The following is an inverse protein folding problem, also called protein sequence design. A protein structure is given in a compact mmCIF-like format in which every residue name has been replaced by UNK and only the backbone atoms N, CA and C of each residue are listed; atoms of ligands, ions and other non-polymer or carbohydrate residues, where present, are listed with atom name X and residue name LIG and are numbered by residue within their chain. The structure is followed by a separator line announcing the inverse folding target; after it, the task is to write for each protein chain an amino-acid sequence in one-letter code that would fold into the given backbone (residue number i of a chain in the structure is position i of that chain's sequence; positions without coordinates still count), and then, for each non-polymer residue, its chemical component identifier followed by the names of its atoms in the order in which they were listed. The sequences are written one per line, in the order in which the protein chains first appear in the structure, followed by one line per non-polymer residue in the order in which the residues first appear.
data_IF_067473213662
#
_entry.id   IF_067473213662
#
_cell.length_a   1.000
_cell.length_b   1.000
_cell.length_c   1.000
_cell.angle_alpha   90.00
_cell.angle_beta   90.00
_cell.angle_gamma   90.00
#
_symmetry.space_group_name_H-M   'P 1'
#
loop_
_entity.id
_entity.type
_entity.pdbx_description
1 polymer ?
#
# COMPACT_ATOMS: atom_id res chain seq x y z
N UNK A 1 25.70 26.73 2.63
CA UNK A 1 26.80 26.04 3.19
C UNK A 1 26.72 25.80 4.36
N UNK A 2 26.33 27.44 4.71
CA UNK A 2 26.72 27.90 6.32
C UNK A 2 25.41 26.91 7.06
N UNK A 3 23.94 27.39 6.05
CA UNK A 3 22.60 26.37 6.93
C UNK A 3 22.84 25.20 6.48
N UNK A 4 23.44 24.34 5.38
CA UNK A 4 23.85 22.73 5.53
C UNK A 4 24.67 22.30 6.85
N UNK A 5 25.49 22.54 7.03
CA UNK A 5 26.57 23.00 8.17
C UNK A 5 25.37 22.73 9.34
N UNK A 6 24.91 23.85 9.66
CA UNK A 6 23.85 24.27 10.97
C UNK A 6 23.15 23.26 11.01
N UNK A 7 22.46 22.96 9.89
CA UNK A 7 21.58 21.69 9.83
C UNK A 7 22.10 20.27 10.13
N UNK A 8 22.94 19.62 9.65
CA UNK A 8 24.10 18.54 10.22
C UNK A 8 24.05 18.48 11.47
N UNK A 9 24.64 19.38 12.03
CA UNK A 9 24.93 19.94 13.18
C UNK A 9 23.87 19.51 14.14
N UNK A 10 21.87 20.16 13.78
CA UNK A 10 21.57 19.76 14.42
C UNK A 10 20.58 18.30 14.28
N UNK A 11 21.35 18.07 13.46
CA UNK A 11 20.81 16.54 13.03
C UNK A 11 21.30 15.43 13.85
N UNK A 12 22.85 15.53 14.48
CA UNK A 12 23.74 15.02 15.29
C UNK A 12 23.21 13.96 16.00
N UNK A 13 23.75 12.15 15.40
CA UNK A 13 22.95 10.96 15.50
C UNK A 13 21.77 10.19 14.83
N UNK A 14 21.39 11.30 13.81
CA UNK A 14 20.74 11.16 13.00
C UNK A 14 21.44 10.92 11.01
N UNK A 15 20.66 10.20 10.32
CA UNK A 15 21.65 10.61 8.93
C UNK A 15 20.65 11.05 8.11
N UNK A 16 20.61 12.73 7.97
CA UNK A 16 19.56 13.71 7.28
C UNK A 16 19.81 13.65 5.63
N UNK A 17 19.07 13.61 4.78
CA UNK A 17 19.23 14.09 3.27
C UNK A 17 19.61 15.35 3.46
N UNK A 18 21.29 15.48 2.51
CA UNK A 18 21.26 17.05 1.91
C UNK A 18 21.12 17.56 1.00
N UNK A 19 19.84 18.39 0.66
CA UNK A 19 19.00 18.90 -0.26
C UNK A 19 19.83 20.32 -0.46
N UNK A 20 20.52 20.61 -1.82
CA UNK A 20 21.06 19.55 -2.67
C UNK A 20 22.72 20.50 -3.17
N UNK A 21 23.02 19.75 -3.68
CA UNK A 21 24.37 20.17 -4.70
C UNK A 21 24.18 20.38 -6.39
N UNK A 22 24.41 21.53 -6.56
CA UNK A 22 23.98 21.73 -7.84
C UNK A 22 25.52 21.83 -8.90
N UNK A 23 25.48 22.17 -9.88
CA UNK A 23 26.78 22.78 -10.93
C UNK A 23 27.43 23.76 -10.13
N UNK A 24 27.41 24.53 -9.68
CA UNK A 24 27.73 25.93 -8.91
C UNK A 24 28.47 25.43 -7.45
N UNK A 25 27.90 24.55 -6.71
CA UNK A 25 27.94 24.21 -5.46
C UNK A 25 28.40 23.39 -4.84
N UNK A 26 28.59 21.96 -5.52
CA UNK A 26 28.52 20.78 -5.60
C UNK A 26 30.05 20.48 -4.73
N UNK A 27 30.90 20.99 -4.85
CA UNK A 27 32.10 20.14 -4.45
C UNK A 27 32.44 20.65 -2.86
N UNK A 28 31.54 22.09 -2.54
CA UNK A 28 31.49 22.35 -0.77
C UNK A 28 30.44 21.49 -0.21
N UNK A 29 29.37 20.84 -1.07
CA UNK A 29 28.06 20.48 -0.23
C UNK A 29 28.64 18.74 -0.19
N UNK A 30 29.28 18.55 -1.11
CA UNK A 30 29.86 17.23 -1.15
C UNK A 30 30.75 16.58 -0.05
N UNK A 31 31.47 18.12 0.27
CA UNK A 31 32.58 17.52 1.32
C UNK A 31 32.03 17.90 2.44
N UNK A 32 30.62 18.63 2.44
CA UNK A 32 29.82 18.72 4.09
C UNK A 32 29.48 17.37 4.21
N UNK A 33 28.33 16.71 3.29
CA UNK A 33 27.70 15.73 3.26
C UNK A 33 28.54 14.26 3.29
N UNK A 34 30.16 13.98 2.84
CA UNK A 34 30.92 12.97 3.16
C UNK A 34 31.17 12.92 4.38
N UNK A 35 31.84 14.35 5.16
CA UNK A 35 31.84 14.60 6.25
C UNK A 35 31.49 14.16 7.22
N UNK A 36 29.83 14.12 7.39
CA UNK A 36 28.84 13.89 7.70
C UNK A 36 28.42 12.59 7.62
N UNK A 37 29.05 11.87 6.81
CA UNK A 37 28.36 10.31 5.90
C UNK A 37 26.67 10.66 5.77
N UNK A 38 26.30 11.71 5.42
CA UNK A 38 25.24 11.79 4.82
C UNK A 38 24.87 12.02 3.43
N UNK A 39 23.35 11.13 2.69
CA UNK A 39 23.25 11.31 1.60
C UNK A 39 23.00 12.57 1.01
N UNK A 40 22.97 12.75 -0.24
CA UNK A 40 22.67 13.65 -1.12
C UNK A 40 22.60 13.67 -2.15
N UNK A 41 21.48 15.24 -2.12
CA UNK A 41 20.65 15.34 -3.56
C UNK A 41 21.43 15.78 -4.64
N UNK A 42 21.69 15.53 -5.61
CA UNK A 42 22.44 15.97 -7.30
C UNK A 42 21.53 16.45 -7.72
N UNK A 43 21.20 17.92 -8.02
CA UNK A 43 20.36 18.75 -8.29
C UNK A 43 20.68 19.38 -10.25
N UNK A 44 20.00 19.07 -11.07
CA UNK A 44 19.88 20.54 -12.29
C UNK A 44 18.46 21.02 -12.17
N UNK A 45 18.28 21.72 -12.93
CA UNK A 45 17.33 22.88 -13.19
C UNK A 45 16.50 22.88 -14.24
N UNK A 46 16.56 22.01 -15.42
CA UNK A 46 15.59 21.91 -16.73
C UNK A 46 16.16 20.90 -17.49
N UNK A 47 16.09 19.39 -16.64
CA UNK A 47 15.91 17.95 -16.74
C UNK A 47 16.89 17.69 -17.81
N UNK A 48 18.20 18.35 -17.79
CA UNK A 48 19.74 17.85 -18.56
C UNK A 48 20.17 16.28 -18.41
N UNK A 49 19.84 15.19 -18.60
CA UNK A 49 20.04 14.06 -18.19
C UNK A 49 21.44 13.88 -18.41
N UNK A 50 22.17 14.64 -19.07
CA UNK A 50 23.81 14.07 -19.66
C UNK A 50 24.57 15.51 -18.41
N UNK A 51 23.67 16.16 -18.23
CA UNK A 51 24.89 17.05 -16.98
C UNK A 51 24.18 16.56 -15.98
N UNK A 52 23.27 15.82 -15.62
CA UNK A 52 22.59 15.28 -14.15
C UNK A 52 23.60 14.21 -13.77
N UNK A 53 23.63 13.11 -14.82
CA UNK A 53 24.60 12.32 -14.81
C UNK A 53 26.38 12.38 -14.77
N UNK A 54 26.60 13.88 -15.45
CA UNK A 54 28.28 14.14 -15.32
C UNK A 54 28.97 14.66 -13.60
N UNK A 55 27.47 14.95 -13.04
CA UNK A 55 27.31 15.89 -11.89
C UNK A 55 27.21 14.44 -10.65
N UNK A 56 26.82 13.82 -10.92
CA UNK A 56 26.21 12.54 -9.92
C UNK A 56 27.84 11.82 -9.88
N UNK A 57 27.90 11.28 -10.92
CA UNK A 57 29.49 10.78 -11.19
C UNK A 57 30.65 11.39 -10.79
N UNK A 58 31.09 12.41 -10.67
CA UNK A 58 31.58 13.80 -10.63
C UNK A 58 31.59 13.74 -8.46
N UNK A 59 30.23 14.02 -8.24
CA UNK A 59 30.17 13.86 -6.29
C UNK A 59 30.16 12.07 -6.16
N UNK A 60 30.45 10.90 -6.80
CA UNK A 60 30.42 9.68 -6.82
C UNK A 60 32.06 9.59 -6.14
N UNK A 61 32.63 9.79 -7.46
CA UNK A 61 33.92 9.88 -7.39
C UNK A 61 34.95 10.90 -6.32
N UNK A 62 34.51 11.77 -5.99
CA UNK A 62 34.74 12.50 -4.86
C UNK A 62 34.47 12.06 -3.48
N UNK A 63 33.73 10.77 -3.64
CA UNK A 63 33.30 9.72 -2.00
C UNK A 63 32.23 10.15 -1.32
N UNK A 64 31.40 10.35 -2.34
CA UNK A 64 29.83 10.19 -1.61
C UNK A 64 29.24 9.33 -1.78
N UNK A 65 29.03 7.92 -0.88
CA UNK A 65 28.31 6.88 -2.11
C UNK A 65 26.58 6.86 -1.91
N UNK A 66 25.90 7.88 -1.37
CA UNK A 66 24.43 7.67 -1.05
C UNK A 66 23.95 9.21 -1.86
N UNK A 67 23.53 8.79 -2.88
CA UNK A 67 23.32 10.20 -4.23
C UNK A 67 21.09 9.35 -4.55
N UNK A 68 21.06 10.51 -4.34
CA UNK A 68 19.73 10.59 -4.57
C UNK A 68 19.32 11.97 -6.07
N UNK A 69 18.40 11.15 -7.13
CA UNK A 69 18.52 12.67 -7.84
C UNK A 69 17.55 13.89 -7.99
N UNK A 70 17.59 14.88 -8.75
CA UNK A 70 16.37 15.55 -8.90
C UNK A 70 16.73 15.99 -9.86
N UNK A 71 16.09 15.96 -10.98
CA UNK A 71 16.47 16.22 -12.52
C UNK A 71 15.61 17.97 -12.43
N UNK A 72 14.84 18.70 -11.29
CA UNK A 72 14.71 19.95 -12.13
C UNK A 72 13.44 20.03 -12.52
N UNK A 73 12.60 19.21 -12.98
CA UNK A 73 11.55 18.90 -13.82
C UNK A 73 10.07 19.33 -12.59
N UNK A 74 9.41 20.10 -13.22
CA UNK A 74 8.40 20.15 -11.63
C UNK A 74 6.83 20.14 -12.48
N UNK A 75 6.40 19.76 -13.94
CA UNK A 75 5.33 19.86 -14.52
C UNK A 75 5.32 18.05 -14.64
N UNK A 76 3.63 18.08 -14.73
CA UNK A 76 3.18 16.42 -15.16
C UNK A 76 3.85 16.22 -16.24
N UNK A 77 4.02 16.77 -17.43
CA UNK A 77 4.61 15.67 -18.61
C UNK A 77 5.86 15.83 -18.35
N UNK A 78 6.84 16.81 -18.15
CA UNK A 78 8.18 16.85 -17.83
C UNK A 78 8.45 15.62 -17.06
N UNK A 79 8.16 15.81 -15.90
CA UNK A 79 8.22 14.79 -14.36
C UNK A 79 8.29 13.46 -14.95
N UNK A 80 7.04 12.93 -15.85
CA UNK A 80 6.60 11.57 -16.37
C UNK A 80 7.42 11.15 -17.34
N UNK A 81 8.09 11.97 -18.44
CA UNK A 81 9.09 11.57 -19.15
C UNK A 81 10.17 11.36 -18.54
N UNK A 82 11.05 12.49 -17.99
CA UNK A 82 12.32 12.73 -17.07
C UNK A 82 12.54 11.14 -16.11
N UNK A 83 11.60 11.13 -15.49
CA UNK A 83 12.01 10.01 -14.38
C UNK A 83 11.92 8.32 -15.37
N UNK A 84 10.70 8.48 -16.15
CA UNK A 84 10.52 7.13 -17.23
C UNK A 84 11.87 7.02 -17.71
N UNK A 85 12.66 7.98 -18.05
CA UNK A 85 14.18 7.83 -19.11
C UNK A 85 15.08 7.79 -17.89
N UNK A 86 14.77 8.54 -16.94
CA UNK A 86 15.83 7.86 -15.47
C UNK A 86 16.36 6.21 -15.61
N UNK A 87 15.01 6.34 -15.17
CA UNK A 87 15.04 4.23 -14.69
C UNK A 87 14.89 3.55 -15.73
N UNK A 88 14.80 3.65 -17.09
CA UNK A 88 14.96 2.82 -18.40
C UNK A 88 16.96 3.15 -18.58
N UNK A 89 17.03 3.83 -18.49
CA UNK A 89 18.69 3.58 -18.54
C UNK A 89 19.26 3.49 -17.53
N UNK A 90 18.93 3.09 -16.08
CA UNK A 90 19.17 2.62 -14.79
C UNK A 90 18.87 1.46 -15.47
N UNK A 91 18.19 0.75 -15.85
CA UNK A 91 17.87 -0.73 -15.82
C UNK A 91 17.90 -1.83 -16.73
N UNK A 92 18.05 -0.79 -18.33
CA UNK A 92 18.02 -1.59 -19.63
C UNK A 92 19.20 -1.54 -20.27
N UNK A 93 19.67 0.11 -19.83
CA UNK A 93 21.54 -0.03 -20.50
C UNK A 93 22.32 0.27 -19.71
N UNK A 94 22.17 -0.25 -18.56
CA UNK A 94 23.04 -0.30 -17.39
C UNK A 94 23.79 1.06 -16.86
N UNK A 95 22.58 2.29 -16.97
CA UNK A 95 23.74 3.35 -16.73
C UNK A 95 23.70 3.82 -15.65
N UNK A 96 24.92 3.34 -14.84
CA UNK A 96 25.10 3.44 -13.65
C UNK A 96 24.91 4.87 -12.86
N UNK A 97 24.86 6.01 -13.86
CA UNK A 97 25.00 7.37 -13.37
C UNK A 97 23.80 7.91 -13.17
N UNK A 98 22.72 7.20 -13.67
CA UNK A 98 21.59 7.29 -12.96
C UNK A 98 20.83 6.60 -12.33
N UNK A 99 21.51 5.52 -11.90
CA UNK A 99 21.12 4.34 -11.10
C UNK A 99 21.05 4.58 -9.60
N UNK A 100 19.94 5.74 -9.37
CA UNK A 100 19.98 6.32 -7.68
C UNK A 100 18.65 6.47 -7.72
N UNK A 101 18.03 6.46 -6.49
CA UNK A 101 16.45 7.08 -6.05
C UNK A 101 16.52 8.26 -6.55
N UNK A 102 14.88 8.92 -7.46
CA UNK A 102 14.31 10.10 -7.38
C UNK A 102 13.69 10.78 -6.42
N UNK A 103 14.21 11.99 -6.16
CA UNK A 103 13.38 12.60 -5.28
C UNK A 103 12.41 13.95 -6.03
N UNK A 104 11.23 14.13 -5.91
CA UNK A 104 10.63 15.25 -6.57
C UNK A 104 9.67 16.44 -5.68
N UNK A 105 9.13 17.69 -6.36
CA UNK A 105 9.02 18.25 -5.83
C UNK A 105 7.71 18.81 -5.96
N UNK A 106 6.67 18.33 -5.78
CA UNK A 106 5.15 18.61 -6.78
C UNK A 106 4.78 19.74 -6.55
N UNK A 107 5.01 20.56 -5.40
CA UNK A 107 4.51 21.59 -4.88
C UNK A 107 4.60 22.71 -5.69
N UNK A 108 6.18 22.77 -6.00
CA UNK A 108 6.49 23.41 -6.84
C UNK A 108 6.42 23.35 -8.69
N UNK A 109 5.96 22.69 -9.13
CA UNK A 109 4.80 22.25 -10.30
C UNK A 109 3.27 22.58 -10.19
N UNK A 110 2.62 22.43 -9.20
CA UNK A 110 1.53 22.46 -8.85
C UNK A 110 0.60 23.94 -9.22
N UNK A 111 -0.72 23.83 -9.87
CA UNK A 111 -1.06 24.69 -10.00
C UNK A 111 -2.08 25.35 -8.58
N UNK A 112 -2.58 24.45 -7.71
CA UNK A 112 -3.33 24.44 -6.46
C UNK A 112 -2.70 23.06 -6.01
N UNK A 113 -3.44 23.12 -4.35
CA UNK A 113 -2.63 21.50 -3.40
C UNK A 113 -3.68 20.52 -4.02
N UNK A 114 -4.84 20.85 -4.95
CA UNK A 114 -5.54 19.44 -5.57
C UNK A 114 -4.45 19.16 -6.59
N UNK A 115 -3.75 19.75 -7.20
CA UNK A 115 -2.78 19.58 -8.32
C UNK A 115 -1.81 19.07 -7.86
N UNK A 116 -1.31 19.46 -6.53
CA UNK A 116 0.23 18.83 -5.96
C UNK A 116 -0.30 17.25 -5.91
N UNK A 117 -1.38 16.68 -4.87
CA UNK A 117 -1.83 15.83 -4.92
C UNK A 117 -2.28 15.11 -5.64
N UNK A 118 -2.52 15.11 -6.98
CA UNK A 118 -2.37 14.57 -8.36
C UNK A 118 -1.15 14.45 -9.02
N UNK A 119 -0.20 15.07 -8.89
CA UNK A 119 1.02 15.42 -9.54
C UNK A 119 2.11 14.48 -8.61
N UNK A 120 1.83 14.41 -7.42
CA UNK A 120 2.35 13.49 -6.18
C UNK A 120 1.83 12.26 -6.76
N UNK A 121 1.04 12.09 -7.10
CA UNK A 121 0.19 10.46 -6.94
C UNK A 121 0.64 9.93 -8.13
N UNK A 122 0.93 10.87 -9.44
CA UNK A 122 1.72 10.34 -10.76
C UNK A 122 2.95 10.39 -10.34
N UNK A 123 3.78 10.93 -9.11
CA UNK A 123 4.99 10.72 -9.29
C UNK A 123 5.63 9.09 -8.14
N UNK A 124 4.57 9.08 -7.36
CA UNK A 124 4.48 7.86 -6.58
C UNK A 124 4.52 6.18 -7.68
N UNK A 125 3.53 6.60 -8.61
CA UNK A 125 3.20 5.43 -9.73
C UNK A 125 4.63 5.71 -10.82
N UNK A 126 5.21 6.86 -10.60
CA UNK A 126 6.14 6.87 -11.81
C UNK A 126 7.58 6.87 -11.13
N UNK A 127 8.31 6.10 -10.32
CA UNK A 127 9.49 6.05 -10.27
C UNK A 127 10.13 6.87 -9.06
N UNK A 128 9.46 7.96 -8.53
CA UNK A 128 9.95 8.73 -7.56
C UNK A 128 10.17 7.69 -6.40
N UNK A 129 11.92 7.85 -5.77
CA UNK A 129 11.94 7.15 -4.68
C UNK A 129 11.43 8.52 -3.25
N UNK A 130 11.24 9.65 -3.28
CA UNK A 130 10.90 10.59 -2.35
C UNK A 130 10.10 11.58 -3.06
N UNK A 131 8.95 12.00 -2.61
CA UNK A 131 8.05 13.12 -3.03
C UNK A 131 7.95 14.31 -1.57
N UNK A 132 8.36 15.13 -1.71
CA UNK A 132 8.19 16.20 -0.75
C UNK A 132 6.94 17.39 -0.89
N UNK A 133 5.87 17.15 -0.07
CA UNK A 133 5.08 17.94 -0.36
C UNK A 133 5.04 19.33 0.62
N UNK A 134 4.44 20.56 -0.17
CA UNK A 134 4.39 21.96 0.57
C UNK A 134 3.27 21.65 1.31
N UNK A 135 2.36 21.07 0.86
CA UNK A 135 0.40 21.51 1.90
C UNK A 135 0.18 19.90 1.90
N UNK A 136 -0.04 19.33 3.16
CA UNK A 136 -0.38 18.27 3.84
C UNK A 136 -1.72 18.02 4.53
N UNK A 137 -2.40 17.19 4.37
CA UNK A 137 -4.10 17.55 5.51
C UNK A 137 -3.62 15.74 5.47
N UNK A 138 -4.91 15.29 6.72
CA UNK A 138 -5.14 13.84 6.50
C UNK A 138 -5.79 12.96 5.71
N UNK A 139 -6.74 13.88 4.86
CA UNK A 139 -7.24 13.41 3.51
C UNK A 139 -6.25 13.44 2.41
N UNK A 140 -5.08 14.30 2.47
CA UNK A 140 -4.44 13.84 1.22
C UNK A 140 -3.52 12.86 1.36
N UNK A 141 -2.36 12.81 2.68
CA UNK A 141 -1.63 11.67 3.08
C UNK A 141 -2.40 10.26 3.19
N UNK A 142 -3.61 10.26 3.32
CA UNK A 142 -4.23 8.82 3.37
C UNK A 142 -4.65 8.30 1.75
N UNK A 143 -4.91 9.30 1.01
CA UNK A 143 -4.86 8.70 -0.20
C UNK A 143 -3.85 8.60 -0.87
N UNK A 144 -2.67 9.25 -0.74
CA UNK A 144 -1.09 8.96 -1.34
C UNK A 144 -0.54 7.82 -0.43
N UNK A 145 -0.46 8.23 0.69
CA UNK A 145 -0.10 6.34 1.81
C UNK A 145 -1.27 4.92 0.81
N UNK A 146 -2.16 5.14 0.71
CA UNK A 146 -3.10 3.99 0.10
C UNK A 146 -2.35 3.66 -1.52
N UNK A 147 -2.38 4.99 -2.10
CA UNK A 147 -2.00 4.79 -3.78
C UNK A 147 -0.64 4.15 -3.55
N UNK A 148 0.12 4.52 -2.63
CA UNK A 148 1.78 3.65 -2.17
C UNK A 148 1.55 2.52 -2.50
N UNK A 149 0.61 2.40 -0.85
CA UNK A 149 0.53 0.61 -0.28
C UNK A 149 -0.34 0.11 -1.79
N UNK A 150 -1.22 0.27 -2.58
CA UNK A 150 -1.26 -0.40 -3.64
C UNK A 150 -0.39 -0.51 -4.65
N UNK A 151 0.40 0.41 -5.40
CA UNK A 151 1.03 0.19 -6.04
C UNK A 151 2.59 -0.70 -6.20
N UNK A 152 3.00 -0.47 -4.30
CA UNK A 152 4.18 -1.20 -4.02
C UNK A 152 3.59 -3.28 -3.39
N UNK A 153 1.97 -3.31 -3.06
CA UNK A 153 2.30 -4.57 -2.58
C UNK A 153 2.94 -5.33 -4.03
N UNK A 154 3.20 -6.75 -3.31
CA UNK A 154 3.75 -7.64 -4.41
C UNK A 154 2.78 -8.79 -5.31
N UNK A 155 2.29 -8.10 -6.56
CA UNK A 155 1.39 -8.32 -7.15
C UNK A 155 1.48 -10.25 -7.25
N UNK A 156 2.68 -10.77 -6.34
CA UNK A 156 2.12 -12.31 -6.72
C UNK A 156 2.14 -13.07 -5.36
N UNK A 157 1.74 -11.98 -4.07
CA UNK A 157 1.62 -12.83 -3.40
C UNK A 157 0.19 -11.95 -2.69
N UNK A 158 -0.98 -11.84 -2.88
CA UNK A 158 -1.94 -11.45 -2.14
C UNK A 158 -1.71 -11.29 -0.96
N UNK A 159 -2.12 -10.19 0.04
CA UNK A 159 -2.22 -10.05 1.24
C UNK A 159 -3.44 -10.36 1.87
N UNK A 160 -2.60 -11.88 2.60
CA UNK A 160 -3.54 -12.71 2.94
C UNK A 160 -3.99 -12.59 5.01
N UNK A 161 -5.34 -12.62 5.48
CA UNK A 161 -5.32 -12.65 6.81
C UNK A 161 -5.14 -14.40 6.92
N UNK A 162 -5.02 -14.71 8.21
CA UNK A 162 -4.76 -16.44 8.50
C UNK A 162 -6.12 -16.91 9.03
N UNK A 163 -6.52 -17.95 7.96
CA UNK A 163 -7.84 -18.75 8.55
C UNK A 163 -8.08 -18.89 9.48
N UNK A 164 -8.99 -18.75 10.23
CA UNK A 164 -9.93 -19.05 11.43
C UNK A 164 -10.72 -18.37 11.77
N UNK A 165 -11.49 -17.93 13.16
CA UNK A 165 -12.48 -17.54 13.25
C UNK A 165 -12.42 -16.19 14.67
N UNK A 166 -12.75 -15.07 13.51
CA UNK A 166 -12.69 -14.05 14.56
C UNK A 166 -13.34 -13.22 15.69
N UNK A 167 -13.12 -12.83 16.49
CA UNK A 167 -14.34 -11.82 17.05
C UNK A 167 -13.99 -10.74 16.42
N UNK A 168 -15.64 -10.24 16.64
CA UNK A 168 -16.07 -8.58 16.27
C UNK A 168 -16.82 -8.15 17.40
N UNK A 169 -16.28 -6.92 17.95
CA UNK A 169 -17.80 -6.17 18.54
C UNK A 169 -17.92 -7.21 20.11
N UNK A 170 -16.82 -8.17 20.40
CA UNK A 170 -16.81 -8.85 21.68
C UNK A 170 -18.46 -9.89 21.50
N UNK A 171 -18.88 -10.78 20.54
CA UNK A 171 -19.55 -11.66 20.27
C UNK A 171 -19.55 -13.02 21.29
N UNK A 172 -21.21 -12.53 21.38
CA UNK A 172 -21.65 -13.81 22.52
C UNK A 172 -22.26 -15.55 22.00
N UNK A 173 -22.35 -16.19 22.27
CA UNK A 173 -22.50 -17.53 22.12
C UNK A 173 -23.98 -17.30 20.40
N UNK A 174 -24.28 -16.14 20.94
CA UNK A 174 -25.82 -15.94 20.34
C UNK A 174 -25.42 -15.00 19.17
N UNK A 175 -24.38 -14.90 18.95
CA UNK A 175 -24.06 -13.41 17.93
C UNK A 175 -23.76 -14.21 16.69
N UNK A 176 -24.00 -14.31 15.51
CA UNK A 176 -23.93 -14.25 14.06
C UNK A 176 -22.53 -14.94 13.57
N UNK A 177 -22.67 -16.12 13.18
CA UNK A 177 -21.61 -16.87 12.43
C UNK A 177 -21.86 -16.39 10.93
N UNK A 178 -20.48 -15.63 10.28
CA UNK A 178 -20.67 -15.21 8.68
C UNK A 178 -19.19 -15.56 8.29
N UNK A 179 -19.38 -16.62 7.03
CA UNK A 179 -17.69 -16.60 6.29
C UNK A 179 -17.64 -16.20 5.47
N UNK A 180 -16.31 -15.59 5.39
CA UNK A 180 -15.64 -14.63 4.10
C UNK A 180 -14.51 -15.57 3.65
N UNK A 181 -13.50 -14.92 2.41
CA UNK A 181 -12.02 -15.67 2.28
C UNK A 181 -11.32 -15.02 2.69
N UNK A 182 -9.85 -15.36 3.04
CA UNK A 182 -8.73 -15.10 3.72
C UNK A 182 -7.95 -14.01 2.69
N UNK A 183 -8.89 -13.31 1.52
CA UNK A 183 -8.18 -11.90 0.94
C UNK A 183 -8.47 -10.94 1.97
N UNK A 184 -7.32 -10.07 2.43
CA UNK A 184 -7.34 -9.27 2.87
C UNK A 184 -8.07 -8.20 2.49
N UNK A 185 -8.29 -7.59 1.26
CA UNK A 185 -9.88 -6.56 1.14
C UNK A 185 -10.77 -7.06 1.36
N UNK A 186 -10.97 -8.31 0.62
CA UNK A 186 -12.76 -8.94 1.07
C UNK A 186 -12.88 -9.04 2.95
N UNK A 187 -12.11 -9.25 3.61
CA UNK A 187 -11.78 -9.80 4.90
C UNK A 187 -11.86 -8.27 5.77
N UNK A 188 -10.87 -7.13 5.54
CA UNK A 188 -11.59 -5.94 5.98
C UNK A 188 -12.50 -5.14 5.38
N UNK A 189 -13.13 -5.53 3.93
CA UNK A 189 -14.48 -4.94 3.68
C UNK A 189 -15.60 -5.56 4.58
N UNK A 190 -15.26 -7.02 5.02
CA UNK A 190 -16.95 -7.51 5.83
C UNK A 190 -16.63 -7.15 7.43
N UNK A 191 -15.25 -6.87 7.82
CA UNK A 191 -14.83 -6.55 9.52
C UNK A 191 -15.07 -5.27 9.73
N UNK A 192 -14.93 -4.59 8.82
CA UNK A 192 -14.84 -2.65 8.95
C UNK A 192 -16.51 -2.45 8.76
N UNK A 193 -17.14 -3.03 8.44
CA UNK A 193 -18.54 -3.07 8.04
C UNK A 193 -19.50 -3.54 9.25
N UNK A 194 -19.47 -4.95 10.17
CA UNK A 194 -19.26 -5.40 11.18
C UNK A 194 -19.34 -4.53 12.76
N UNK A 195 -17.95 -3.92 12.27
CA UNK A 195 -17.50 -3.23 13.87
C UNK A 195 -17.67 -1.99 13.36
N UNK A 196 -17.99 -1.38 12.64
CA UNK A 196 -18.71 0.41 12.60
C UNK A 196 -20.53 0.49 12.73
N UNK A 197 -21.15 -1.25 12.76
CA UNK A 197 -22.45 -1.26 12.84
C UNK A 197 -21.96 -1.36 14.87
N UNK A 198 -21.58 -1.63 15.74
CA UNK A 198 -21.43 -1.87 16.69
C UNK A 198 -22.06 -3.07 17.27
N UNK A 199 -22.58 -3.97 16.21
CA UNK A 199 -23.23 -5.35 16.09
C UNK A 199 -22.06 -6.51 16.73
N UNK A 200 -22.43 -7.47 17.60
CA UNK A 200 -21.16 -8.26 17.92
C UNK A 200 -21.62 -9.61 16.67
N UNK A 201 -20.55 -9.91 16.42
CA UNK A 201 -20.37 -11.22 14.83
C UNK A 201 -19.01 -11.86 15.27
N UNK A 202 -18.97 -13.24 14.59
CA UNK A 202 -18.27 -14.37 14.27
C UNK A 202 -17.69 -14.26 12.82
N UNK A 203 -16.65 -13.99 12.60
CA UNK A 203 -16.22 -13.58 11.12
C UNK A 203 -15.52 -14.70 11.02
N UNK A 204 -15.78 -16.23 10.29
CA UNK A 204 -15.09 -17.51 9.96
C UNK A 204 -14.09 -16.87 8.47
N UNK A 205 -12.88 -16.59 8.58
CA UNK A 205 -12.28 -16.87 7.26
C UNK A 205 -11.33 -18.46 7.04
N UNK A 206 -12.02 -18.44 6.07
CA UNK A 206 -11.64 -19.51 5.15
C UNK A 206 -10.65 -19.62 4.50
N UNK A 207 -9.70 -20.58 4.06
CA UNK A 207 -8.72 -19.92 3.62
C UNK A 207 -8.69 -20.48 1.89
N UNK A 208 -8.79 -19.51 0.86
CA UNK A 208 -8.83 -19.73 -0.71
C UNK A 208 -7.58 -18.99 -0.98
N UNK A 209 -6.06 -18.92 -0.57
CA UNK A 209 -5.52 -18.81 -1.41
C UNK A 209 -5.49 -17.14 -1.38
N UNK A 210 -5.68 -16.53 -0.62
CA UNK A 210 -5.74 -15.12 -0.86
C UNK A 210 -6.79 -14.19 -1.82
N UNK A 211 -7.63 -14.85 -2.23
CA UNK A 211 -8.18 -14.71 -3.31
C UNK A 211 -9.73 -13.76 -2.85
N UNK A 212 -10.05 -13.51 -3.36
CA UNK A 212 -12.02 -12.44 -3.27
C UNK A 212 -12.30 -13.62 -3.23
N UNK A 213 -13.88 -13.46 -2.73
CA UNK A 213 -15.26 -14.24 -2.67
C UNK A 213 -15.22 -15.03 -4.44
N UNK A 214 -15.52 -14.73 -5.25
CA UNK A 214 -15.67 -14.75 -6.41
C UNK A 214 -14.33 -14.79 -7.00
N UNK A 215 -14.01 -14.98 -6.95
CA UNK A 215 -12.70 -15.50 -7.89
C UNK A 215 -12.03 -16.94 -7.37
N UNK A 216 -12.03 -16.77 -6.05
CA UNK A 216 -12.06 -18.23 -5.41
C UNK A 216 -13.38 -19.11 -5.90
N UNK A 217 -14.27 -18.67 -5.57
CA UNK A 217 -15.40 -19.74 -6.63
C UNK A 217 -15.09 -20.37 -7.39
N UNK A 218 -15.13 -18.80 -8.88
CA UNK A 218 -14.79 -19.57 -9.89
C UNK A 218 -13.87 -20.01 -10.30
N UNK A 219 -12.55 -20.28 -9.45
CA UNK A 219 -11.10 -21.24 -9.52
C UNK A 219 -11.63 -22.43 -8.68
N UNK A 220 -12.28 -22.72 -7.70
CA UNK A 220 -12.66 -23.99 -6.73
C UNK A 220 -12.33 -23.99 -6.18
N UNK A 221 -11.64 -22.40 -5.35
CA UNK A 221 -11.08 -22.51 -4.01
C UNK A 221 -11.85 -21.94 -2.89
N UNK A 222 -12.89 -21.36 -3.49
CA UNK A 222 -14.14 -21.42 -1.82
C UNK A 222 -15.49 -22.04 -2.66
N UNK A 223 -15.60 -23.73 -2.05
CA UNK A 223 -16.51 -24.26 -2.48
C UNK A 223 -17.13 -24.74 -1.02
N UNK A 224 -18.25 -25.91 -1.07
CA UNK A 224 -19.24 -26.14 0.00
C UNK A 224 -17.95 -27.06 0.77
N UNK A 225 -16.82 -27.65 0.23
CA UNK A 225 -15.99 -28.57 1.22
C UNK A 225 -15.49 -27.97 1.83
N UNK A 226 -14.66 -27.11 2.01
CA UNK A 226 -13.55 -25.92 1.84
C UNK A 226 -14.22 -25.36 3.19
N UNK A 227 -15.36 -24.72 2.76
CA UNK A 227 -16.03 -23.55 3.96
C UNK A 227 -16.68 -24.48 5.10
N UNK A 228 -17.42 -25.91 4.73
CA UNK A 228 -17.26 -26.88 5.40
C UNK A 228 -16.70 -26.96 6.54
N UNK A 229 -14.97 -27.55 5.99
CA UNK A 229 -13.92 -27.83 6.70
C UNK A 229 -13.47 -26.35 7.63
N UNK A 230 -13.75 -25.57 6.96
CA UNK A 230 -13.46 -24.26 7.86
C UNK A 230 -14.26 -24.01 9.23
N UNK A 231 -15.71 -24.58 8.85
CA UNK A 231 -16.59 -24.19 10.06
C UNK A 231 -16.05 -25.55 11.11
N UNK A 232 -15.48 -26.45 10.34
CA UNK A 232 -15.47 -27.79 11.50
C UNK A 232 -13.42 -27.93 12.12
N UNK A 233 -13.08 -27.10 11.17
CA UNK A 233 -11.22 -27.23 12.03
C UNK A 233 -10.87 -25.37 12.97
N UNK A 234 -12.19 -24.44 12.36
CA UNK A 234 -12.09 -23.65 13.08
C UNK A 234 -12.05 -23.29 14.92
N UNK A 235 -12.72 -24.49 15.17
CA UNK A 235 -13.32 -24.32 16.30
C UNK A 235 -14.40 -23.45 16.76
N UNK A 236 -15.06 -22.58 15.36
CA UNK A 236 -16.42 -21.72 15.56
C UNK A 236 -17.46 -22.45 16.25
N UNK A 237 -17.89 -23.72 16.21
CA UNK A 237 -18.83 -24.36 16.79
C UNK A 237 -18.84 -24.71 17.95
N UNK A 238 -17.75 -24.52 18.62
CA UNK A 238 -17.36 -24.13 20.73
C UNK A 238 -17.63 -22.69 20.97
N UNK A 239 -18.00 -21.81 20.04
CA UNK A 239 -17.94 -20.82 20.35
C UNK A 239 -19.49 -19.99 20.13
N UNK A 240 -19.89 -21.01 19.72
CA UNK A 240 -21.49 -20.43 18.94
C UNK A 240 -22.66 -21.22 19.71
N UNK A 241 -24.09 -21.03 20.03
CA UNK A 241 -24.96 -21.71 20.50
C UNK A 241 -26.24 -22.21 19.49
N UNK A 242 -25.42 -21.77 18.54
CA UNK A 242 -26.59 -22.15 17.48
C UNK A 242 -25.83 -23.22 16.76
N UNK A 243 -26.35 -23.75 15.35
CA UNK A 243 -25.76 -23.86 14.55
C UNK A 243 -26.36 -23.65 13.07
N UNK A 244 -25.64 -22.21 12.77
CA UNK A 244 -26.07 -21.51 11.79
C UNK A 244 -24.72 -20.71 10.61
N UNK A 245 -24.73 -20.69 10.03
CA UNK A 245 -23.54 -20.14 8.99
C UNK A 245 -24.01 -19.07 7.85
N UNK A 246 -23.89 -18.11 7.68
CA UNK A 246 -24.05 -16.92 6.73
C UNK A 246 -23.31 -16.88 5.97
N UNK A 247 -23.42 -17.40 4.55
CA UNK A 247 -22.79 -17.15 2.85
C UNK A 247 -22.89 -16.10 2.49
N UNK A 248 -21.76 -15.56 1.70
CA UNK A 248 -21.76 -14.21 1.13
C UNK A 248 -23.10 -14.09 -0.31
N UNK A 249 -24.01 -13.50 -0.43
CA UNK A 249 -24.67 -13.44 -1.32
C UNK A 249 -24.24 -13.59 -3.07
N UNK A 250 -23.19 -13.36 -3.21
CA UNK A 250 -22.79 -13.80 -4.55
C UNK A 250 -22.14 -15.32 -4.51
N UNK A 251 -22.64 -16.17 -3.61
CA UNK A 251 -22.08 -17.71 -3.41
C UNK A 251 -23.26 -18.55 -2.66
N UNK A 252 -24.38 -17.86 -3.26
CA UNK A 252 -25.70 -18.82 -2.72
C UNK A 252 -25.88 -19.78 -3.32
N UNK A 253 -25.63 -20.02 -4.49
CA UNK A 253 -25.42 -21.34 -5.19
C UNK A 253 -24.72 -22.41 -4.61
N UNK A 254 -24.16 -22.13 -3.22
CA UNK A 254 -23.84 -23.18 -2.63
C UNK A 254 -24.29 -23.80 -1.58
N UNK A 255 -25.49 -22.97 -1.39
CA UNK A 255 -26.39 -23.33 -0.14
C UNK A 255 -26.26 -24.93 0.51
N UNK A 256 -26.93 -25.23 -0.65
CA UNK A 256 -27.35 -26.93 -0.87
C UNK A 256 -26.23 -27.67 -0.69
N UNK A 257 -25.06 -27.49 -1.49
CA UNK A 257 -23.73 -28.32 -1.15
C UNK A 257 -23.45 -28.07 0.20
N UNK A 258 -23.73 -26.50 0.28
CA UNK A 258 -23.11 -26.58 2.21
C UNK A 258 -24.00 -27.49 3.19
N UNK A 259 -25.34 -27.81 2.70
CA UNK A 259 -26.12 -28.08 4.26
C UNK A 259 -25.92 -29.43 3.78
N UNK A 260 -25.24 -30.46 2.67
CA UNK A 260 -25.02 -31.41 2.84
C UNK A 260 -23.73 -31.61 3.89
N UNK A 261 -22.76 -31.17 3.42
CA UNK A 261 -21.51 -31.00 4.32
C UNK A 261 -21.81 -30.67 5.35
N UNK A 262 -22.54 -29.95 6.33
CA UNK A 262 -22.73 -29.11 7.17
C UNK A 262 -24.28 -29.79 8.14
N UNK A 263 -24.11 -31.27 8.24
CA UNK A 263 -25.43 -31.61 8.58
C UNK A 263 -26.24 -31.22 9.77
N UNK A 264 -27.50 -30.46 9.98
CA UNK A 264 -27.69 -30.14 11.09
C UNK A 264 -27.26 -28.45 10.95
N UNK A 265 -26.90 -27.95 10.47
CA UNK A 265 -26.58 -26.58 10.06
C UNK A 265 -27.86 -26.25 9.03
N UNK A 266 -28.05 -24.81 9.74
CA UNK A 266 -28.63 -23.59 9.04
C UNK A 266 -27.88 -23.22 8.31
N UNK A 267 -28.05 -22.73 6.67
CA UNK A 267 -26.88 -22.30 6.10
C UNK A 267 -27.96 -21.36 5.64
N UNK A 268 -27.70 -19.67 6.19
CA UNK A 268 -28.51 -18.39 5.71
C UNK A 268 -27.82 -17.89 4.54
N UNK A 269 -27.98 -17.37 3.49
CA UNK A 269 -27.54 -16.51 2.35
C UNK A 269 -27.79 -14.99 2.67
N UNK A 270 -26.53 -14.51 2.97
CA UNK A 270 -26.03 -12.99 3.17
C UNK A 270 -26.56 -12.06 2.22
N UNK A 271 -26.05 -10.56 2.61
CA UNK A 271 -25.95 -9.87 1.08
C UNK A 271 -24.95 -10.21 0.50
N UNK A 272 -25.11 -9.77 -1.00
CA UNK A 272 -23.97 -9.13 -1.93
C UNK A 272 -22.87 -8.63 -1.36
N UNK A 273 -23.36 -7.28 -1.58
CA UNK A 273 -22.51 -6.83 -0.79
C UNK A 273 -22.01 -6.40 0.79
N UNK A 274 -21.47 -5.97 1.28
CA UNK A 274 -20.33 -5.95 2.97
C UNK A 274 -21.24 -5.09 3.25
N UNK A 275 -21.57 -3.69 2.75
CA UNK A 275 -22.39 -2.91 3.10
C UNK A 275 -23.61 -2.68 3.39
N UNK A 276 -24.48 -3.70 3.39
CA UNK A 276 -25.69 -4.33 3.90
C UNK A 276 -26.12 -5.35 4.77
N UNK A 277 -25.01 -5.47 5.22
CA UNK A 277 -24.76 -6.71 6.28
C UNK A 277 -24.90 -6.32 7.58
N UNK A 278 -24.51 -4.61 8.11
CA UNK A 278 -25.45 -4.05 9.15
C UNK A 278 -26.71 -4.43 9.88
N UNK A 279 -27.88 -3.68 8.26
CA UNK A 279 -29.26 -4.12 7.85
C UNK A 279 -29.51 -5.48 8.01
N UNK A 280 -29.22 -6.46 7.68
CA UNK A 280 -29.38 -8.41 7.57
C UNK A 280 -29.39 -8.17 9.10
N UNK A 281 -28.18 -8.01 9.72
CA UNK A 281 -27.93 -8.41 11.03
C UNK A 281 -28.76 -8.51 11.79
N UNK A 282 -29.78 -7.20 11.75
CA UNK A 282 -30.83 -6.43 12.45
C UNK A 282 -31.87 -7.05 12.53
N UNK A 283 -31.99 -7.84 11.48
CA UNK A 283 -33.67 -8.60 11.16
C UNK A 283 -33.39 -10.29 11.18
N UNK A 284 -32.08 -10.55 11.06
CA UNK A 284 -31.67 -12.16 11.08
C UNK A 284 -31.49 -12.82 12.44
#
# INVERSE_FOLDING_TARGET
LVAVKAGLAAADGRTPLVCAANAENWRRVALAAKNAKAPLVVRVDDGDLDALAELAESIAKFGVDDLVLDPGVRGFNESLATMTHIRRLALKENFRALGYPIITFPGEGAASQLDEVTLAGQQIAKYAGFVVLDHFTPASAYALLVLRANIYTDPQKPIQVEPGVYPINNPGPDAPLMVTTNFSITYFSVANEVESSGLPGWLLVADAEGMSVLTAWAAGKFDAERIAKAVKESGAAGKISHKQVILPGHVAVLMGELEEELPGWEIKVGPREAVDLPAFMRTS
#
